data_IF_236049760508
#
_entry.id   IF_236049760508
#
_cell.length_a   1.000
_cell.length_b   1.000
_cell.length_c   1.000
_cell.angle_alpha   90.00
_cell.angle_beta   90.00
_cell.angle_gamma   90.00
#
_symmetry.space_group_name_H-M   'P 1'
#
loop_
_entity.id
_entity.type
_entity.pdbx_description
1 polymer ?
#
# COMPACT_ATOMS: atom_id res chain seq x y z
N UNK A 1 11.66 22.56 -18.87
CA UNK A 1 11.38 22.28 -18.58
C UNK A 1 11.39 21.37 -18.10
N UNK A 2 10.96 21.10 -18.03
CA UNK A 2 10.88 20.72 -17.61
C UNK A 2 10.90 19.48 -17.07
N UNK A 3 10.40 19.36 -16.88
CA UNK A 3 10.78 18.43 -16.29
C UNK A 3 10.46 17.92 -15.57
N UNK A 4 10.12 17.72 -15.31
CA UNK A 4 9.62 17.01 -14.45
C UNK A 4 9.72 16.16 -14.34
N UNK A 5 9.55 15.74 -14.19
CA UNK A 5 9.74 14.95 -14.34
C UNK A 5 9.69 13.93 -13.78
N UNK A 6 9.48 13.70 -13.28
CA UNK A 6 8.89 13.16 -13.08
C UNK A 6 9.14 11.96 -12.25
N UNK A 7 9.27 11.76 -11.60
CA UNK A 7 9.41 10.97 -10.91
C UNK A 7 8.48 9.48 -10.96
N UNK A 8 8.93 9.13 -11.85
CA UNK A 8 7.65 7.95 -12.21
C UNK A 8 8.60 6.62 -11.54
N UNK A 9 7.76 5.92 -11.06
CA UNK A 9 7.61 4.33 -10.62
C UNK A 9 8.41 3.59 -11.49
N UNK A 10 9.06 2.49 -11.60
CA UNK A 10 9.65 1.88 -12.73
C UNK A 10 8.28 0.95 -13.30
N UNK A 11 7.71 1.10 -12.28
CA UNK A 11 6.46 -0.17 -12.65
C UNK A 11 4.92 0.62 -13.38
N UNK A 12 5.15 2.19 -13.34
CA UNK A 12 4.35 3.00 -13.84
C UNK A 12 3.69 3.83 -12.76
N UNK A 13 2.45 4.30 -12.79
CA UNK A 13 1.50 4.90 -12.28
C UNK A 13 1.11 3.73 -11.01
N UNK A 14 0.95 4.49 -9.80
CA UNK A 14 0.47 4.24 -8.85
C UNK A 14 -1.16 3.55 -9.08
N UNK A 15 -1.37 2.12 -8.66
CA UNK A 15 -2.49 2.03 -9.00
C UNK A 15 -3.43 1.97 -8.26
N UNK A 16 -4.90 2.10 -8.30
CA UNK A 16 -6.14 2.47 -7.55
C UNK A 16 -7.12 1.79 -7.79
N UNK A 17 -7.22 1.24 -6.92
CA UNK A 17 -7.99 0.04 -6.14
C UNK A 17 -8.93 0.22 -5.26
N UNK A 18 -10.12 0.23 -5.41
CA UNK A 18 -11.56 0.02 -4.61
C UNK A 18 -11.18 -0.46 -3.44
N UNK A 19 -11.25 0.16 -2.35
CA UNK A 19 -11.12 -0.66 -0.77
C UNK A 19 -12.16 -1.48 -0.61
N UNK A 20 -12.05 -2.46 -0.21
CA UNK A 20 -13.48 -2.93 0.55
C UNK A 20 -13.76 -2.06 1.69
N UNK A 21 -14.87 -2.48 2.23
CA UNK A 21 -15.95 -2.13 3.56
C UNK A 21 -15.28 -3.55 4.43
N UNK A 22 -14.77 -3.00 5.29
CA UNK A 22 -14.09 -3.90 6.42
C UNK A 22 -15.20 -3.76 7.26
N UNK A 23 -15.63 -5.20 8.08
CA UNK A 23 -15.72 -4.90 9.48
C UNK A 23 -15.68 -4.75 10.32
N UNK A 24 -14.38 -5.24 10.19
CA UNK A 24 -13.25 -4.88 11.93
C UNK A 24 -12.03 -3.76 11.25
N UNK A 25 -12.07 -2.75 12.06
CA UNK A 25 -11.12 -2.01 11.99
C UNK A 25 -9.89 -2.17 13.47
N UNK A 26 -8.96 -2.70 12.76
CA UNK A 26 -8.09 -3.70 14.11
C UNK A 26 -7.01 -2.30 14.21
N UNK A 27 -7.05 -1.16 15.29
CA UNK A 27 -5.62 -0.21 15.60
C UNK A 27 -4.69 -0.83 16.45
N UNK A 28 -3.73 -0.63 16.12
CA UNK A 28 -2.64 -0.33 17.01
C UNK A 28 -2.66 -0.25 18.02
N UNK A 29 -1.97 -1.18 18.83
CA UNK A 29 -1.89 -0.50 20.69
C UNK A 29 -1.26 0.89 20.80
N UNK A 30 -1.71 1.35 21.82
CA UNK A 30 -0.84 3.14 22.27
C UNK A 30 0.19 2.64 22.41
N UNK A 31 0.40 1.86 22.60
CA UNK A 31 1.86 2.00 23.46
C UNK A 31 2.68 0.74 22.46
N UNK A 32 2.13 0.93 20.85
CA UNK A 32 3.02 -0.11 19.50
C UNK A 32 4.44 0.89 19.35
N UNK A 33 5.37 0.07 19.54
CA UNK A 33 6.22 0.65 19.25
C UNK A 33 6.68 0.83 17.05
N UNK A 34 5.68 0.71 16.60
CA UNK A 34 5.59 0.52 15.01
C UNK A 34 5.79 1.95 14.69
N UNK A 35 6.87 1.95 14.38
CA UNK A 35 7.06 3.77 13.33
C UNK A 35 7.24 3.63 11.92
N UNK A 36 6.81 4.87 10.59
CA UNK A 36 6.72 4.85 9.93
C UNK A 36 8.11 4.85 8.97
N UNK A 37 8.56 4.15 7.87
CA UNK A 37 9.50 3.45 7.87
C UNK A 37 10.33 4.84 7.19
N UNK A 38 9.50 5.52 6.87
CA UNK A 38 10.26 6.38 5.84
C UNK A 38 10.60 8.02 6.68
N UNK A 39 9.50 8.17 7.13
CA UNK A 39 9.84 9.55 8.00
C UNK A 39 9.67 9.46 9.97
N UNK A 40 9.58 8.24 10.35
CA UNK A 40 9.87 7.64 11.42
C UNK A 40 8.84 8.19 12.81
N UNK A 41 7.41 8.62 11.83
CA UNK A 41 6.28 9.03 12.84
C UNK A 41 5.95 8.08 13.67
N UNK A 42 5.37 7.88 14.18
CA UNK A 42 4.62 6.89 15.58
C UNK A 42 3.54 6.21 14.75
N UNK A 43 3.15 5.07 14.95
CA UNK A 43 2.31 4.37 13.91
C UNK A 43 1.02 3.96 15.81
N UNK A 44 1.34 4.30 16.84
CA UNK A 44 0.28 3.48 17.85
C UNK A 44 -0.46 3.91 18.03
N UNK A 45 -1.72 3.51 17.66
CA UNK A 45 -3.33 3.86 18.14
C UNK A 45 -3.69 3.77 16.55
N UNK A 46 -3.05 4.30 15.62
CA UNK A 46 -3.57 4.51 14.21
C UNK A 46 -4.02 2.89 13.80
N UNK A 47 -5.00 3.41 12.66
CA UNK A 47 -5.37 1.99 11.87
C UNK A 47 -4.13 0.73 10.93
N UNK A 48 -4.13 -0.38 11.65
CA UNK A 48 -3.58 -1.06 11.07
C UNK A 48 -3.16 -1.33 9.37
N UNK A 49 -5.01 -1.53 8.90
CA UNK A 49 -4.76 -2.06 7.63
C UNK A 49 -4.32 -0.56 6.79
N UNK A 50 -4.51 0.60 7.13
CA UNK A 50 -4.11 1.56 6.70
C UNK A 50 -2.38 2.18 6.73
N UNK A 51 -1.87 1.66 7.33
CA UNK A 51 -0.50 1.70 8.07
C UNK A 51 0.20 -0.08 7.28
N UNK A 52 -0.18 -0.74 7.21
CA UNK A 52 0.79 -1.95 7.01
C UNK A 52 0.25 -2.13 5.07
N UNK A 53 1.95 -1.55 4.68
CA UNK A 53 1.99 -1.91 3.44
C UNK A 53 2.68 -3.01 2.19
N UNK A 54 2.13 -3.54 1.68
CA UNK A 54 2.97 -4.41 1.01
C UNK A 54 2.88 -3.87 -0.76
N UNK A 55 4.48 -4.63 -0.80
CA UNK A 55 5.13 -4.04 -2.22
C UNK A 55 4.10 -4.75 -3.23
N UNK A 56 3.54 -4.22 -4.11
CA UNK A 56 2.91 -4.65 -4.92
C UNK A 56 3.50 -5.44 -6.35
N UNK A 57 4.76 -5.50 -6.20
CA UNK A 57 5.95 -5.93 -7.30
C UNK A 57 6.54 -7.34 -6.03
N UNK A 58 7.49 -6.82 -5.08
CA UNK A 58 8.14 -7.92 -4.64
C UNK A 58 7.24 -8.24 -3.40
N UNK A 59 6.67 -8.10 -2.80
CA UNK A 59 5.51 -8.46 -1.75
C UNK A 59 5.95 -8.78 -0.55
N UNK A 60 7.01 -7.09 -0.16
CA UNK A 60 7.93 -7.12 0.95
C UNK A 60 6.76 -6.37 1.81
N UNK A 61 6.73 -6.54 3.50
CA UNK A 61 5.57 -5.78 3.83
C UNK A 61 6.84 -4.66 4.51
N UNK A 62 5.98 -3.49 4.95
CA UNK A 62 6.47 -2.34 5.17
C UNK A 62 5.53 -1.53 6.25
N UNK A 63 5.98 -1.12 7.50
CA UNK A 63 5.18 -0.18 8.47
C UNK A 63 4.66 1.08 7.79
N UNK A 64 4.37 2.37 7.30
CA UNK A 64 4.45 3.17 7.16
C UNK A 64 3.26 4.32 7.29
N UNK A 65 3.43 5.46 7.14
CA UNK A 65 2.67 6.78 7.47
C UNK A 65 1.36 6.32 6.30
N UNK A 66 0.21 7.11 6.20
CA UNK A 66 -0.43 6.91 4.90
C UNK A 66 -0.19 7.64 3.99
N UNK A 67 0.44 9.00 4.61
CA UNK A 67 1.45 10.19 3.52
C UNK A 67 2.64 9.02 2.60
N UNK A 68 3.06 8.81 3.51
CA UNK A 68 4.43 8.08 3.08
C UNK A 68 4.19 7.01 2.38
N UNK A 69 3.25 6.24 2.87
CA UNK A 69 2.58 5.16 2.02
C UNK A 69 2.11 4.93 0.50
N UNK A 70 1.36 6.43 0.28
CA UNK A 70 0.89 6.86 -1.18
C UNK A 70 1.65 7.49 -1.58
N UNK A 71 2.97 7.95 -1.53
CA UNK A 71 3.95 8.32 -2.14
C UNK A 71 5.57 8.10 -2.60
N UNK A 72 5.31 7.21 -2.00
CA UNK A 72 6.88 6.28 -1.68
C UNK A 72 6.93 5.27 -2.46
N UNK A 73 8.22 4.87 -2.75
CA UNK A 73 8.75 3.18 -3.54
C UNK A 73 8.65 2.57 -2.53
N UNK A 74 8.34 0.94 -3.47
CA UNK A 74 9.16 0.32 -1.84
C UNK A 74 11.06 0.31 -2.32
N UNK A 75 11.41 0.00 -1.06
CA UNK A 75 12.68 0.60 -1.13
C UNK A 75 13.39 -0.74 -1.43
N UNK A 76 13.13 -1.40 -1.42
CA UNK A 76 13.37 -2.70 -2.12
C UNK A 76 13.35 -3.50 -3.58
N UNK A 77 12.58 -2.42 -4.09
CA UNK A 77 12.39 -3.02 -5.46
C UNK A 77 11.71 -1.59 -6.41
N UNK A 78 11.61 -0.76 -5.46
CA UNK A 78 10.84 0.58 -6.69
C UNK A 78 9.44 0.13 -6.61
N UNK A 79 9.25 -0.80 -6.62
CA UNK A 79 7.49 -0.97 -7.14
C UNK A 79 6.66 -0.03 -6.04
N UNK A 80 5.23 -0.07 -6.23
CA UNK A 80 4.30 0.52 -5.07
C UNK A 80 3.74 0.19 -4.31
N UNK A 81 3.51 0.87 -3.47
CA UNK A 81 3.12 0.22 -1.84
C UNK A 81 1.85 -0.02 -1.98
N UNK A 82 0.91 -0.75 -1.41
CA UNK A 82 -0.39 -1.10 -1.25
C UNK A 82 -0.60 -1.11 0.12
N UNK A 83 -1.39 -0.49 0.85
CA UNK A 83 -1.88 -0.45 2.25
C UNK A 83 -2.86 -2.02 2.22
N UNK A 84 -3.25 -2.26 3.49
CA UNK A 84 -4.16 -3.91 3.15
C UNK A 84 -5.18 -3.59 3.09
N UNK A 85 -5.56 -2.87 2.54
CA UNK A 85 -7.32 -2.43 2.05
C UNK A 85 -7.12 -2.45 0.47
N UNK A 86 -5.61 -1.83 0.09
CA UNK A 86 -5.80 -1.77 -1.50
C UNK A 86 -5.12 -2.90 -1.44
N UNK A 87 -4.68 -3.70 -0.53
CA UNK A 87 -4.28 -4.69 -1.18
C UNK A 87 -5.25 -6.02 -1.47
N UNK A 88 -6.33 -6.23 -0.49
CA UNK A 88 -7.95 -6.36 -0.45
C UNK A 88 -8.40 -6.44 -1.32
N UNK A 89 -8.69 -4.86 -2.20
CA UNK A 89 -9.70 -4.70 -3.00
C UNK A 89 -8.60 -5.21 -4.56
N UNK A 90 -7.28 -5.55 -4.59
CA UNK A 90 -6.56 -5.85 -5.69
C UNK A 90 -6.72 -7.34 -5.88
N UNK A 91 -7.08 -8.10 -4.76
CA UNK A 91 -7.35 -9.01 -5.05
C UNK A 91 -8.82 -9.59 -5.67
N UNK A 92 -10.09 -8.22 -4.61
CA UNK A 92 -11.41 -8.78 -5.30
C UNK A 92 -11.46 -8.35 -6.85
N UNK A 93 -10.79 -7.45 -7.20
CA UNK A 93 -10.82 -7.16 -8.39
C UNK A 93 -9.80 -8.43 -9.32
N UNK A 94 -9.36 -8.91 -9.39
CA UNK A 94 -8.56 -9.98 -9.63
C UNK A 94 -9.49 -10.72 -9.91
N UNK A 95 -9.86 -11.14 -8.93
CA UNK A 95 -11.53 -11.86 -9.30
C UNK A 95 -12.48 -12.17 -10.10
N UNK A 96 -12.58 -10.56 -9.74
CA UNK A 96 -13.80 -10.28 -10.79
C UNK A 96 -13.87 -10.28 -12.28
N UNK A 97 -12.46 -9.93 -12.01
CA UNK A 97 -12.00 -9.70 -13.76
C UNK A 97 -10.76 -11.21 -14.32
N UNK A 98 -11.08 -12.61 -13.53
CA UNK A 98 -10.68 -13.72 -13.71
C UNK A 98 -10.98 -13.74 -15.74
N UNK A 99 -10.05 -14.24 -16.19
CA UNK A 99 -10.56 -14.08 -17.47
C UNK A 99 -11.33 -15.69 -17.94
N UNK A 100 -11.74 -15.71 -18.82
CA UNK A 100 -12.77 -16.90 -18.61
C UNK A 100 -12.18 -16.98 -19.80
N UNK A 101 -12.02 -17.72 -19.75
CA UNK A 101 -11.47 -18.13 -21.04
C UNK A 101 -12.05 -19.31 -21.07
N UNK A 102 -12.17 -19.81 -21.35
CA UNK A 102 -12.51 -20.37 -21.39
C UNK A 102 -12.58 -20.43 -21.67
N UNK A 103 -11.83 -21.27 -22.31
CA UNK A 103 -12.49 -21.61 -23.08
C UNK A 103 -12.38 -21.95 -22.97
#
# INVERSE_FOLDING_TARGET
MSEEKELKAPYGERPVYKTPMLNSLIKRPEDSDAKCKICGVSLAGRIMQSTQYTCDHCGRRFDMCRDCGVTEFCPNCGGWLLNSWELEGKWIEKKLHKPHHHH
#
